data_IF_432396942981
#
_entry.id   IF_432396942981
#
_cell.length_a   1.000
_cell.length_b   1.000
_cell.length_c   1.000
_cell.angle_alpha   90.00
_cell.angle_beta   90.00
_cell.angle_gamma   90.00
#
_symmetry.space_group_name_H-M   'P 1'
#
loop_
_entity.id
_entity.type
_entity.pdbx_description
1 polymer ?
#
# COMPACT_ATOMS: atom_id res chain seq x y z
N UNK A 1 -6.08 0.00 13.75
CA UNK A 1 -7.46 -0.58 13.42
C UNK A 1 -8.00 -1.24 12.56
N UNK A 2 -8.72 -2.38 12.36
CA UNK A 2 -9.01 -3.13 11.23
C UNK A 2 -9.67 -2.63 10.63
N UNK A 3 -10.46 -2.32 9.25
CA UNK A 3 -11.77 -2.39 8.64
C UNK A 3 -12.67 -3.04 8.73
N UNK A 4 -13.93 -3.51 9.55
CA UNK A 4 -14.62 -4.54 9.61
C UNK A 4 -15.96 -4.15 8.88
N UNK A 5 -16.73 -3.14 7.83
CA UNK A 5 -17.11 -3.03 7.36
C UNK A 5 -18.08 -3.72 6.79
N UNK A 6 -17.52 -4.68 6.10
CA UNK A 6 -17.92 -5.70 5.36
C UNK A 6 -17.44 -6.61 5.11
N UNK A 7 -17.52 -8.17 4.55
CA UNK A 7 -16.64 -8.93 4.22
C UNK A 7 -15.49 -9.08 3.31
N UNK A 8 -15.71 -7.86 2.32
CA UNK A 8 -14.92 -7.65 1.30
C UNK A 8 -13.58 -6.43 1.57
N UNK A 9 -13.61 -5.27 2.77
CA UNK A 9 -13.25 -4.28 3.45
C UNK A 9 -11.73 -5.33 4.22
N UNK A 10 -12.67 -6.40 4.91
CA UNK A 10 -11.73 -7.47 5.69
C UNK A 10 -10.61 -7.66 5.37
N UNK A 11 -10.95 -8.51 3.83
CA UNK A 11 -9.84 -9.44 3.12
C UNK A 11 -9.20 -8.12 2.28
N UNK A 12 -9.72 -6.66 1.43
CA UNK A 12 -8.45 -6.17 1.63
C UNK A 12 -7.75 -5.21 2.60
N UNK A 13 -8.07 -5.24 3.58
CA UNK A 13 -7.13 -4.49 4.58
C UNK A 13 -6.31 -5.70 4.81
N UNK A 14 -6.81 -6.92 5.40
CA UNK A 14 -5.60 -8.29 5.50
C UNK A 14 -4.61 -8.25 4.39
N UNK A 15 -4.86 -7.79 2.98
CA UNK A 15 -4.05 -8.23 1.72
C UNK A 15 -3.15 -6.68 1.40
N UNK A 16 -3.65 -5.89 2.36
CA UNK A 16 -2.55 -4.27 1.93
C UNK A 16 -1.52 -4.35 2.69
N UNK A 17 -0.91 -3.79 1.28
CA UNK A 17 0.65 -3.48 1.22
C UNK A 17 1.11 -2.15 1.72
N UNK A 18 1.92 -1.82 2.26
CA UNK A 18 2.04 -0.50 2.98
C UNK A 18 3.89 -0.56 2.98
N UNK A 19 4.43 0.57 2.67
CA UNK A 19 5.72 1.39 1.97
C UNK A 19 6.04 2.21 3.29
N UNK A 20 5.10 2.58 3.96
CA UNK A 20 5.15 3.24 5.15
C UNK A 20 5.55 2.45 6.36
N UNK A 21 6.24 2.83 7.44
CA UNK A 21 7.15 2.28 8.55
C UNK A 21 7.97 2.96 8.67
N UNK A 22 8.54 2.38 9.76
CA UNK A 22 10.30 2.19 10.02
C UNK A 22 11.22 1.10 9.15
N UNK A 23 12.01 2.52 8.68
CA UNK A 23 12.79 1.74 7.62
C UNK A 23 12.09 1.63 6.23
N UNK A 24 10.67 2.12 6.07
CA UNK A 24 10.42 2.36 4.88
C UNK A 24 10.19 3.82 4.70
N UNK A 25 9.14 4.54 3.55
CA UNK A 25 9.03 5.82 3.33
C UNK A 25 8.19 6.53 4.44
N UNK A 26 8.61 8.01 4.58
CA UNK A 26 7.35 8.81 5.11
C UNK A 26 6.75 9.56 3.87
N UNK A 27 5.13 9.84 4.64
CA UNK A 27 4.80 10.64 3.38
C UNK A 27 4.93 12.28 2.98
N UNK A 28 6.38 12.48 3.72
CA UNK A 28 6.38 14.03 3.48
C UNK A 28 8.24 13.81 2.50
N UNK A 29 8.67 12.33 2.63
CA UNK A 29 9.72 12.13 1.71
C UNK A 29 9.59 11.52 0.65
N UNK A 30 8.06 10.95 0.60
CA UNK A 30 7.50 9.81 -0.62
C UNK A 30 7.29 11.15 -2.02
N UNK A 31 8.32 11.01 -2.78
CA UNK A 31 8.76 11.52 -4.11
C UNK A 31 7.24 11.10 -5.29
N UNK A 32 7.40 11.57 -6.41
CA UNK A 32 7.06 11.38 -7.13
C UNK A 32 7.12 10.10 -7.95
N UNK A 33 8.38 9.29 -7.83
CA UNK A 33 9.24 8.39 -8.45
C UNK A 33 8.88 7.32 -7.77
N UNK A 34 8.56 7.61 -6.66
CA UNK A 34 8.21 6.11 -6.07
C UNK A 34 5.99 6.15 -5.90
N UNK A 35 5.69 7.31 -6.26
CA UNK A 35 4.32 7.14 -6.11
C UNK A 35 3.38 6.75 -7.76
N UNK A 36 4.46 6.75 -8.75
CA UNK A 36 3.89 6.38 -9.85
C UNK A 36 3.88 4.77 -9.91
N UNK A 37 3.46 4.45 -11.02
CA UNK A 37 3.49 3.29 -11.71
C UNK A 37 4.36 2.58 -12.15
N UNK A 38 5.43 1.75 -11.64
CA UNK A 38 6.44 1.71 -12.68
C UNK A 38 5.81 -0.08 -13.52
N UNK A 39 6.55 -0.62 -14.50
CA UNK A 39 5.86 -1.37 -15.08
C UNK A 39 5.93 -2.98 -14.78
N UNK A 40 6.91 -2.82 -13.77
CA UNK A 40 7.41 -4.25 -13.12
C UNK A 40 6.51 -4.84 -12.00
N UNK A 41 5.39 -3.72 -11.72
CA UNK A 41 3.88 -4.27 -11.18
C UNK A 41 2.94 -5.39 -12.11
N UNK A 42 2.88 -5.34 -12.75
CA UNK A 42 2.33 -6.05 -13.78
C UNK A 42 2.20 -7.33 -13.35
N UNK A 43 0.83 -8.00 -12.54
CA UNK A 43 0.45 -9.41 -12.75
C UNK A 43 1.66 -9.19 -10.77
N UNK A 44 2.06 -8.41 -9.99
CA UNK A 44 2.58 -8.31 -8.92
C UNK A 44 1.64 -7.85 -7.59
N UNK A 45 1.51 -6.82 -7.83
CA UNK A 45 0.69 -5.20 -6.89
C UNK A 45 -0.54 -5.30 -7.56
#
# INVERSE_FOLDING_TARGET
FMDQTNPLAEITHKRRLSALGPGGLTRERAGFDVRDVHSSHYGRI
#
